data_IF_597797537549
#
_entry.id   IF_597797537549
#
_cell.length_a   1.000
_cell.length_b   1.000
_cell.length_c   1.000
_cell.angle_alpha   90.00
_cell.angle_beta   90.00
_cell.angle_gamma   90.00
#
_symmetry.space_group_name_H-M   'P 1'
#
loop_
_entity.id
_entity.type
_entity.pdbx_description
1 polymer ?
#
# COMPACT_ATOMS: atom_id res chain seq x y z
N UNK A 1 -2.86 6.22 -2.58
CA UNK A 1 -2.99 5.93 -3.82
C UNK A 1 -1.85 6.59 -4.23
N UNK A 2 -1.40 7.56 -4.05
CA UNK A 2 -0.19 8.44 -4.11
C UNK A 2 1.27 7.97 -4.25
N UNK A 3 1.02 6.78 -3.07
CA UNK A 3 2.26 6.13 -2.25
C UNK A 3 2.22 4.66 -3.15
N UNK A 4 1.03 4.31 -4.40
CA UNK A 4 1.67 3.24 -4.77
C UNK A 4 2.40 3.90 -6.47
N UNK A 5 1.54 4.67 -6.92
CA UNK A 5 2.52 5.39 -7.95
C UNK A 5 3.83 5.60 -7.74
N UNK A 6 4.54 6.18 -6.67
CA UNK A 6 5.70 7.02 -6.17
C UNK A 6 6.22 5.59 -5.77
N UNK A 7 5.84 4.90 -5.57
CA UNK A 7 6.42 3.17 -5.29
C UNK A 7 6.62 2.41 -6.52
N UNK A 8 5.61 2.55 -7.46
CA UNK A 8 5.98 1.30 -8.31
C UNK A 8 6.90 2.99 -9.84
N UNK A 9 7.00 4.10 -9.44
CA UNK A 9 7.88 4.83 -10.22
C UNK A 9 9.27 4.84 -9.73
N UNK A 10 9.66 5.01 -8.09
CA UNK A 10 10.99 4.40 -7.88
C UNK A 10 11.36 3.34 -7.90
N UNK A 11 10.63 1.95 -8.24
CA UNK A 11 11.35 0.74 -8.66
C UNK A 11 11.29 0.91 -9.91
N UNK A 12 10.49 1.76 -10.55
CA UNK A 12 11.01 1.68 -12.23
C UNK A 12 12.88 2.96 -12.79
N UNK A 13 12.65 3.71 -11.76
CA UNK A 13 13.93 4.46 -11.50
C UNK A 13 14.97 3.92 -10.82
N UNK A 14 14.97 2.73 -10.02
CA UNK A 14 15.60 1.87 -9.81
C UNK A 14 16.27 0.91 -10.77
N UNK A 15 15.98 0.07 -11.16
CA UNK A 15 16.18 -0.47 -12.46
C UNK A 15 16.36 0.74 -13.94
N UNK A 16 15.94 1.25 -14.03
CA UNK A 16 16.53 2.02 -15.12
C UNK A 16 16.94 3.64 -14.54
N UNK A 17 17.68 4.13 -14.85
CA UNK A 17 18.15 5.59 -14.54
C UNK A 17 16.76 6.42 -15.10
N UNK A 18 16.02 7.20 -14.14
CA UNK A 18 14.98 7.82 -14.63
C UNK A 18 14.62 8.98 -13.44
N UNK A 19 14.16 10.10 -14.47
CA UNK A 19 13.71 11.23 -13.07
C UNK A 19 12.34 10.64 -13.05
N UNK A 20 12.10 11.46 -11.46
CA UNK A 20 10.64 10.93 -10.92
C UNK A 20 10.40 12.45 -10.67
N UNK A 21 9.17 12.79 -11.22
CA UNK A 21 8.09 13.60 -11.33
C UNK A 21 7.29 13.73 -10.44
N UNK A 22 6.86 13.99 -9.11
CA UNK A 22 5.73 13.76 -8.89
C UNK A 22 4.67 14.97 -8.73
N UNK A 23 3.49 15.17 -9.58
CA UNK A 23 2.53 15.63 -9.90
C UNK A 23 0.91 15.35 -9.64
N UNK A 24 0.47 16.45 -8.68
CA UNK A 24 -0.93 16.41 -7.50
C UNK A 24 -1.84 17.00 -8.36
N UNK A 25 -2.85 16.55 -8.69
CA UNK A 25 -4.00 16.42 -9.54
C UNK A 25 -5.17 17.23 -8.71
N UNK A 26 -5.43 18.89 -8.82
CA UNK A 26 -6.13 19.62 -8.73
C UNK A 26 -7.22 20.35 -9.20
N UNK A 27 -8.49 20.18 -9.32
CA UNK A 27 -9.56 20.54 -10.13
C UNK A 27 -9.94 21.51 -9.23
N UNK A 28 -10.82 22.53 -10.39
CA UNK A 28 -11.31 23.79 -10.21
C UNK A 28 -12.56 23.64 -9.87
N UNK A 29 -13.81 23.98 -8.98
CA UNK A 29 -14.53 23.59 -8.59
C UNK A 29 -14.89 22.45 -8.46
N UNK A 30 -16.44 22.35 -8.91
CA UNK A 30 -17.08 21.10 -9.09
C UNK A 30 -16.29 19.70 -9.70
N UNK A 31 -15.61 20.53 -10.76
CA UNK A 31 -15.61 19.13 -11.77
C UNK A 31 -14.69 17.78 -11.62
N UNK A 32 -13.60 18.13 -10.59
CA UNK A 32 -13.54 16.58 -9.78
C UNK A 32 -14.48 15.56 -9.32
N UNK A 33 -15.59 16.19 -8.96
CA UNK A 33 -16.65 15.24 -8.64
C UNK A 33 -17.47 14.72 -9.60
N UNK A 34 -17.34 15.30 -11.09
CA UNK A 34 -18.07 14.71 -11.99
C UNK A 34 -17.68 13.56 -12.69
N UNK A 35 -18.06 12.61 -13.30
CA UNK A 35 -17.68 11.71 -14.53
C UNK A 35 -16.68 11.89 -15.20
N UNK A 36 -15.41 10.86 -15.58
CA UNK A 36 -14.69 11.33 -16.39
C UNK A 36 -15.01 11.91 -17.41
N UNK A 37 -16.12 11.61 -18.11
CA UNK A 37 -16.63 11.64 -19.70
C UNK A 37 -16.99 13.28 -19.69
N UNK A 38 -17.50 13.56 -18.19
CA UNK A 38 -17.88 15.64 -18.03
C UNK A 38 -16.85 16.28 -17.90
N UNK A 39 -15.77 16.08 -18.09
CA UNK A 39 -14.72 16.60 -18.22
C UNK A 39 -13.81 16.59 -19.40
N UNK A 40 -14.50 17.36 -20.51
CA UNK A 40 -14.14 17.76 -21.95
C UNK A 40 -12.66 18.20 -22.21
N UNK A 41 -12.37 19.18 -21.43
CA UNK A 41 -11.49 20.11 -21.51
C UNK A 41 -10.36 20.28 -20.45
N UNK A 42 -10.03 18.95 -19.60
CA UNK A 42 -8.93 18.71 -17.90
C UNK A 42 -7.93 19.99 -18.15
N UNK A 43 -7.71 19.63 -18.91
CA UNK A 43 -5.92 20.67 -18.36
C UNK A 43 -6.48 22.44 -18.08
N UNK A 44 -7.66 22.43 -18.78
CA UNK A 44 -8.36 24.19 -17.92
C UNK A 44 -9.03 23.64 -17.16
N UNK A 45 -9.53 22.59 -16.76
CA UNK A 45 -9.97 22.77 -15.75
C UNK A 45 -9.03 22.06 -14.21
N UNK A 46 -7.74 22.11 -14.87
CA UNK A 46 -7.10 21.82 -13.56
C UNK A 46 -6.82 23.23 -12.96
N UNK A 47 -6.40 23.25 -11.48
CA UNK A 47 -5.88 24.81 -10.35
C UNK A 47 -4.41 24.71 -11.20
N UNK A 48 -3.79 26.18 -11.18
CA UNK A 48 -2.68 26.44 -12.13
C UNK A 48 -1.29 26.24 -11.04
N UNK A 49 -1.46 25.87 -10.42
CA UNK A 49 -0.75 25.47 -9.47
C UNK A 49 -0.25 23.55 -9.15
N UNK A 50 -1.02 22.84 -10.15
CA UNK A 50 -0.70 21.44 -10.19
C UNK A 50 0.56 21.36 -11.37
N UNK A 51 0.98 22.23 -12.40
CA UNK A 51 2.33 21.96 -13.01
C UNK A 51 1.76 20.69 -14.13
N UNK A 52 1.19 20.32 -14.35
CA UNK A 52 0.91 19.39 -15.38
C UNK A 52 0.26 20.02 -16.85
N UNK A 53 1.40 19.41 -17.95
CA UNK A 53 1.79 19.84 -18.59
C UNK A 53 2.60 19.73 -19.68
N UNK A 54 3.05 20.06 -21.04
CA UNK A 54 4.11 19.70 -21.47
C UNK A 54 5.18 20.32 -20.68
N UNK A 55 6.76 19.95 -21.03
CA UNK A 55 7.07 18.90 -21.52
C UNK A 55 6.45 17.65 -21.04
N UNK A 56 5.90 16.49 -21.86
CA UNK A 56 5.20 15.40 -20.66
C UNK A 56 6.48 14.42 -20.97
N UNK A 57 6.06 13.17 -19.82
CA UNK A 57 7.22 12.29 -19.66
C UNK A 57 7.44 11.17 -20.67
N UNK A 58 8.19 10.46 -20.73
CA UNK A 58 8.62 9.26 -21.34
C UNK A 58 7.17 8.30 -20.86
N UNK A 59 6.87 8.05 -19.14
CA UNK A 59 6.29 7.19 -18.94
C UNK A 59 5.24 7.64 -18.19
N UNK A 60 4.26 7.74 -17.98
CA UNK A 60 3.09 8.22 -17.08
C UNK A 60 2.36 7.55 -16.46
N UNK A 61 2.30 7.66 -15.23
CA UNK A 61 2.18 6.90 -13.72
C UNK A 61 0.74 7.12 -13.32
N UNK A 62 -0.21 6.70 -13.49
CA UNK A 62 -1.61 7.05 -12.64
C UNK A 62 -2.24 6.28 -11.57
N UNK A 63 -3.01 6.63 -10.28
CA UNK A 63 -4.01 6.09 -9.89
C UNK A 63 -5.24 6.65 -9.44
N UNK A 64 -6.15 5.96 -9.74
CA UNK A 64 -7.34 6.85 -9.46
C UNK A 64 -8.02 7.58 -9.61
N UNK A 65 -9.63 7.74 -9.97
CA UNK A 65 -10.51 8.39 -10.55
C UNK A 65 -10.52 9.68 -11.29
N UNK A 66 -9.40 10.58 -10.20
CA UNK A 66 -8.60 11.80 -10.57
C UNK A 66 -8.12 11.83 -11.31
N UNK A 67 -7.32 11.13 -11.96
CA UNK A 67 -6.42 11.30 -12.94
C UNK A 67 -6.83 10.81 -14.37
N UNK A 68 -7.67 10.32 -14.66
CA UNK A 68 -8.24 9.09 -15.64
C UNK A 68 -8.93 10.17 -16.64
N UNK A 69 -9.16 11.72 -16.64
CA UNK A 69 -9.69 12.51 -17.84
C UNK A 69 -7.76 12.97 -18.36
N UNK A 70 -6.91 13.10 -17.94
CA UNK A 70 -5.63 13.34 -18.26
C UNK A 70 -4.97 11.85 -18.18
N UNK A 71 -4.95 10.74 -17.73
CA UNK A 71 -4.29 9.64 -18.67
C UNK A 71 -4.84 9.44 -19.83
N UNK A 72 -6.11 9.09 -19.70
CA UNK A 72 -6.42 8.68 -21.24
C UNK A 72 -6.40 9.60 -21.91
N UNK A 73 -6.16 11.06 -22.06
CA UNK A 73 -6.50 12.07 -23.36
C UNK A 73 -4.80 12.16 -23.40
N UNK A 74 -3.76 11.96 -22.71
CA UNK A 74 -2.32 12.01 -22.88
C UNK A 74 -1.41 11.52 -24.23
N UNK A 75 -1.99 9.93 -24.52
CA UNK A 75 -1.38 9.69 -26.02
C UNK A 75 -2.07 10.26 -26.70
N UNK A 76 -3.13 10.60 -26.62
CA UNK A 76 -3.57 11.53 -27.99
C UNK A 76 -2.40 13.13 -28.17
N UNK A 77 -3.03 13.54 -26.89
CA UNK A 77 -2.25 14.59 -26.43
C UNK A 77 -0.34 14.48 -26.87
N UNK A 78 0.64 13.24 -26.61
CA UNK A 78 1.19 13.53 -27.51
C UNK A 78 1.86 12.68 -28.25
N UNK A 79 0.93 12.27 -29.48
CA UNK A 79 0.97 11.55 -30.40
C UNK A 79 1.19 9.95 -30.06
N UNK A 80 1.03 9.42 -29.07
CA UNK A 80 1.47 8.23 -28.59
C UNK A 80 3.01 8.15 -28.03
N UNK A 81 3.63 9.57 -27.92
CA UNK A 81 4.76 9.41 -27.47
C UNK A 81 5.14 9.21 -25.95
N UNK A 82 3.83 9.16 -24.99
CA UNK A 82 4.15 8.98 -23.32
C UNK A 82 3.85 7.56 -23.24
N UNK A 83 4.12 6.75 -22.50
CA UNK A 83 3.61 5.20 -22.37
C UNK A 83 2.80 5.25 -21.04
N UNK A 84 1.59 5.33 -21.29
CA UNK A 84 0.64 5.58 -20.14
C UNK A 84 0.21 4.19 -19.13
N UNK A 85 0.48 4.14 -17.64
CA UNK A 85 0.15 3.16 -17.29
C UNK A 85 -1.00 3.96 -15.95
N UNK A 86 -1.64 2.77 -15.83
CA UNK A 86 -2.51 3.20 -14.79
C UNK A 86 -2.98 1.84 -13.63
N UNK A 87 -2.64 1.92 -12.31
CA UNK A 87 -2.16 1.20 -11.03
C UNK A 87 -4.24 1.48 -10.91
N UNK A 88 -4.16 0.07 -10.67
CA UNK A 88 -5.70 -0.74 -9.91
C UNK A 88 -6.04 -0.10 -10.90
N UNK A 89 -7.75 -0.83 -10.94
CA UNK A 89 -8.73 -1.02 -11.96
C UNK A 89 -9.13 0.45 -12.10
N UNK A 90 -9.60 1.11 -13.44
CA UNK A 90 -9.90 2.25 -13.83
C UNK A 90 -11.12 2.31 -13.73
N UNK A 91 -12.04 1.08 -14.04
CA UNK A 91 -13.33 0.78 -14.01
C UNK A 91 -13.75 1.28 -15.30
N UNK A 92 -12.84 1.29 -16.46
CA UNK A 92 -13.13 1.79 -18.25
C UNK A 92 -12.46 1.00 -18.72
N UNK A 93 -12.41 0.91 -20.37
CA UNK A 93 -11.99 -0.19 -21.34
C UNK A 93 -10.13 0.38 -20.72
N UNK A 94 -9.32 -0.93 -21.01
CA UNK A 94 -8.28 -1.15 -20.46
C UNK A 94 -7.25 -0.55 -21.68
N UNK A 95 -7.86 -0.31 -23.07
CA UNK A 95 -7.36 -0.38 -23.69
C UNK A 95 -6.83 1.28 -24.33
N UNK A 96 -7.74 2.25 -23.43
CA UNK A 96 -7.24 3.30 -23.49
C UNK A 96 -6.06 3.80 -23.01
N UNK A 97 -5.29 2.43 -22.03
CA UNK A 97 -3.57 3.03 -21.80
C UNK A 97 -2.87 1.96 -22.33
N UNK A 98 -1.65 2.02 -22.21
CA UNK A 98 -0.59 1.08 -22.72
C UNK A 98 -0.66 -0.39 -21.37
N UNK A 99 -0.64 0.24 -20.24
CA UNK A 99 -0.50 -0.84 -19.43
C UNK A 99 -1.23 -0.41 -18.28
N UNK A 100 -2.54 -1.44 -17.57
CA UNK A 100 -2.62 -1.21 -16.57
C UNK A 100 -2.10 -2.62 -15.35
N UNK A 101 -2.33 -2.33 -14.17
CA UNK A 101 -1.92 -2.32 -12.92
C UNK A 101 -2.62 -2.73 -11.87
N UNK A 102 -3.69 -3.98 -12.50
CA UNK A 102 -4.53 -4.42 -11.20
C UNK A 102 -4.03 -5.06 -9.92
N UNK A 103 -4.95 -5.46 -8.58
CA UNK A 103 -4.56 -6.13 -7.82
C UNK A 103 -5.61 -7.33 -8.35
N UNK A 104 -5.09 -8.40 -8.12
CA UNK A 104 -5.76 -9.65 -9.09
C UNK A 104 -6.92 -10.22 -7.93
N UNK A 105 -7.23 -9.56 -6.90
CA UNK A 105 -8.65 -10.08 -6.41
C UNK A 105 -9.59 -9.08 -6.74
N UNK A 106 -9.48 -8.09 -7.88
CA UNK A 106 -10.07 -7.27 -8.55
C UNK A 106 -10.30 -7.94 -10.51
N UNK A 107 -9.74 -9.06 -10.42
CA UNK A 107 -10.42 -9.30 -11.79
C UNK A 107 -10.44 -9.44 -12.90
N UNK A 108 -9.98 -7.91 -12.99
CA UNK A 108 -10.05 -7.51 -14.09
C UNK A 108 -8.99 -8.11 -15.72
N UNK A 109 -9.05 -8.14 -16.43
CA UNK A 109 -8.83 -8.93 -17.59
C UNK A 109 -8.24 -8.10 -18.82
N UNK A 110 -7.47 -8.43 -19.86
CA UNK A 110 -6.98 -7.71 -21.28
C UNK A 110 -5.59 -8.11 -21.30
N UNK A 111 -5.31 -7.74 -22.84
CA UNK A 111 -4.26 -7.95 -23.08
C UNK A 111 -2.73 -7.05 -22.49
N UNK A 112 -3.26 -5.92 -21.91
CA UNK A 112 -2.46 -4.92 -21.23
C UNK A 112 -2.40 -4.60 -19.92
N UNK A 113 -3.13 -5.82 -19.40
CA UNK A 113 -3.30 -6.19 -17.86
C UNK A 113 -2.72 -7.27 -17.32
N UNK A 114 -1.79 -6.35 -16.43
CA UNK A 114 -0.98 -6.44 -15.54
C UNK A 114 -1.07 -7.22 -14.55
N UNK A 115 -2.08 -7.95 -13.65
CA UNK A 115 -2.33 -8.39 -12.11
C UNK A 115 -0.76 -8.77 -11.63
N UNK A 116 -1.22 -7.99 -9.84
CA UNK A 116 -0.29 -8.60 -8.97
C UNK A 116 -1.56 -8.73 -7.56
N UNK A 117 -0.32 -9.28 -7.15
CA UNK A 117 -1.10 -9.45 -5.45
C UNK A 117 -1.07 -8.35 -4.52
N UNK A 118 -1.93 -7.65 -4.26
CA UNK A 118 -1.94 -6.62 -3.67
C UNK A 118 -2.03 -5.05 -4.02
N UNK A 119 -1.20 -4.24 -3.76
CA UNK A 119 -0.81 -3.16 -4.59
C UNK A 119 0.46 -2.61 -4.80
N UNK A 120 1.17 -1.60 -5.38
CA UNK A 120 2.60 -1.31 -5.50
C UNK A 120 2.81 -1.01 -4.44
N UNK A 121 3.78 -0.78 -3.60
CA UNK A 121 4.05 -0.16 -2.56
C UNK A 121 6.11 0.61 -2.38
N UNK A 122 5.86 0.74 -1.38
CA UNK A 122 7.18 1.62 -1.10
C UNK A 122 8.49 0.81 -0.31
N UNK A 123 7.71 -0.18 -0.45
CA UNK A 123 9.13 -1.40 0.48
C UNK A 123 10.28 -2.13 -0.38
N UNK A 124 11.34 -1.73 0.39
CA UNK A 124 12.44 -2.52 -0.06
C UNK A 124 13.72 -2.56 0.97
N UNK A 125 14.72 -3.04 0.75
CA UNK A 125 15.63 -3.46 1.59
C UNK A 125 16.52 -2.51 2.11
N UNK A 126 16.48 -1.87 1.25
CA UNK A 126 17.21 -0.12 1.25
C UNK A 126 16.58 0.49 2.18
N UNK A 127 15.29 0.94 2.00
CA UNK A 127 14.50 1.50 2.94
C UNK A 127 14.07 0.60 4.10
N UNK A 128 13.90 -0.09 4.28
CA UNK A 128 13.80 -1.02 5.37
C UNK A 128 15.15 -0.65 6.35
N UNK A 129 16.55 -0.92 6.03
CA UNK A 129 17.34 -0.29 6.31
C UNK A 129 17.58 1.03 6.76
N UNK A 130 17.66 1.59 6.03
CA UNK A 130 17.35 3.04 6.75
C UNK A 130 16.54 3.82 7.68
N UNK A 131 14.93 3.07 7.62
CA UNK A 131 14.22 3.23 8.18
C UNK A 131 14.59 2.71 9.84
N UNK A 132 15.13 1.93 9.81
CA UNK A 132 15.31 0.73 10.69
C UNK A 132 16.72 1.64 11.80
N UNK A 133 17.55 2.14 10.79
CA UNK A 133 18.90 3.53 11.56
C UNK A 133 18.10 4.25 11.78
N UNK A 134 17.22 4.65 11.69
CA UNK A 134 16.89 6.35 12.51
C UNK A 134 15.92 6.05 13.55
N UNK A 135 15.28 4.36 14.15
CA UNK A 135 14.97 4.40 15.25
C UNK A 135 15.63 3.17 16.13
N UNK A 136 16.81 3.04 15.70
CA UNK A 136 17.55 1.94 16.00
C UNK A 136 18.07 1.72 17.62
N UNK A 137 18.17 2.72 18.29
CA UNK A 137 18.74 3.02 19.64
C UNK A 137 17.04 2.59 20.61
N UNK A 138 15.85 3.16 20.08
CA UNK A 138 14.84 2.77 20.97
C UNK A 138 14.15 1.98 20.93
N UNK A 139 14.61 0.80 19.40
CA UNK A 139 13.94 -0.19 19.22
C UNK A 139 15.10 -1.25 20.07
N UNK A 140 16.67 -1.72 19.97
CA UNK A 140 17.06 -2.42 20.23
C UNK A 140 17.17 -2.74 22.03
N UNK A 141 16.62 -1.44 22.63
CA UNK A 141 16.28 -1.85 24.26
C UNK A 141 15.12 -2.76 24.14
N UNK A 142 14.48 -3.32 23.33
CA UNK A 142 13.05 -3.87 23.26
C UNK A 142 13.44 -5.75 23.91
N UNK A 143 12.96 -6.61 24.40
CA UNK A 143 12.84 -7.57 24.35
C UNK A 143 12.61 -7.93 23.14
N UNK A 144 13.21 -9.60 22.86
CA UNK A 144 12.59 -10.19 21.65
C UNK A 144 11.71 -11.33 22.45
N UNK A 145 10.54 -11.85 21.74
CA UNK A 145 9.88 -11.19 20.25
C UNK A 145 9.88 -9.82 19.82
N UNK A 146 10.06 -9.22 19.20
CA UNK A 146 9.69 -7.45 18.43
C UNK A 146 8.07 -8.04 17.73
N UNK A 147 7.05 -7.46 17.95
CA UNK A 147 5.63 -7.99 17.41
C UNK A 147 5.12 -6.52 16.82
N UNK A 148 5.78 -6.17 15.68
CA UNK A 148 4.80 -5.12 14.80
C UNK A 148 3.42 -5.14 14.63
N UNK A 149 2.57 -4.36 15.36
CA UNK A 149 1.21 -4.30 14.91
C UNK A 149 0.86 -3.01 14.12
N UNK A 150 0.13 -3.27 13.05
CA UNK A 150 -0.25 -2.50 12.13
C UNK A 150 -1.92 -2.50 12.06
N UNK A 151 -2.36 -1.54 12.62
CA UNK A 151 -3.52 -1.69 12.77
C UNK A 151 -4.54 -0.10 12.11
N UNK A 152 -5.60 -0.98 11.16
CA UNK A 152 -6.42 -0.64 10.17
C UNK A 152 -7.14 0.77 11.03
N UNK A 153 -8.23 0.27 10.27
CA UNK A 153 -10.09 0.98 10.83
C UNK A 153 -10.85 0.97 9.55
N UNK A 154 -11.58 1.94 9.72
CA UNK A 154 -12.79 1.76 9.67
C UNK A 154 -12.66 1.98 7.53
N UNK A 155 -13.20 1.18 7.07
CA UNK A 155 -13.65 1.17 5.28
C UNK A 155 -15.14 1.14 4.94
N UNK A 156 -14.98 0.85 3.70
CA UNK A 156 -16.54 0.27 3.06
C UNK A 156 -17.32 -1.41 3.97
N UNK A 157 -15.62 -2.25 4.03
CA UNK A 157 -16.08 -3.31 3.97
C UNK A 157 -15.78 -3.87 5.63
N UNK A 158 -14.78 -3.42 6.11
CA UNK A 158 -14.85 -3.36 8.05
C UNK A 158 -14.91 -2.02 8.73
N UNK A 159 -14.76 -2.24 10.23
CA UNK A 159 -15.25 -1.43 11.00
C UNK A 159 -14.18 -2.21 12.03
N UNK A 160 -13.76 -1.12 13.20
CA UNK A 160 -13.09 -1.61 14.65
C UNK A 160 -14.64 -0.74 15.59
N UNK A 161 -14.88 -2.11 15.72
CA UNK A 161 -15.94 -1.42 17.19
C UNK A 161 -15.21 -1.29 18.58
N UNK A 162 -15.44 -0.78 19.79
CA UNK A 162 -14.62 -0.84 20.47
C UNK A 162 -14.76 -2.43 21.49
N UNK A 163 -15.86 -2.98 21.13
CA UNK A 163 -15.86 -4.30 21.61
C UNK A 163 -14.62 -5.20 20.86
N UNK A 164 -14.71 -4.52 19.27
CA UNK A 164 -13.37 -5.49 18.48
C UNK A 164 -12.29 -5.30 18.88
N UNK A 165 -11.90 -3.90 19.59
CA UNK A 165 -11.00 -3.21 20.03
C UNK A 165 -10.15 -4.14 21.24
N UNK A 166 -11.01 -4.50 22.06
CA UNK A 166 -10.63 -4.65 23.16
C UNK A 166 -10.50 -6.52 23.33
N UNK A 167 -11.26 -7.38 22.32
CA UNK A 167 -10.56 -8.20 22.19
C UNK A 167 -9.69 -8.25 21.29
N UNK A 168 -9.23 -7.76 20.35
CA UNK A 168 -7.46 -7.73 19.59
C UNK A 168 -6.51 -7.29 20.40
N UNK A 169 -7.04 -6.15 21.66
CA UNK A 169 -5.80 -5.44 22.41
C UNK A 169 -5.35 -7.11 23.27
N UNK A 170 -6.71 -7.73 23.92
CA UNK A 170 -6.15 -9.30 24.61
C UNK A 170 -5.63 -10.02 23.85
N UNK A 171 -6.40 -9.97 22.54
CA UNK A 171 -5.14 -11.56 21.61
C UNK A 171 -3.96 -10.89 21.06
N UNK A 172 -3.09 -9.66 21.11
CA UNK A 172 -2.20 -9.04 20.99
C UNK A 172 -1.47 -9.38 21.82
N UNK A 173 -1.94 -8.80 23.59
CA UNK A 173 -1.32 -9.05 24.38
C UNK A 173 -0.73 -10.44 25.08
N UNK A 174 -1.56 -11.18 24.95
CA UNK A 174 -1.47 -12.68 25.60
C UNK A 174 -0.32 -13.47 25.08
N UNK A 175 -0.27 -13.35 23.96
CA UNK A 175 1.21 -14.04 23.59
C UNK A 175 2.45 -13.64 23.73
N UNK A 176 2.35 -11.93 23.38
CA UNK A 176 3.44 -11.14 23.61
C UNK A 176 3.79 -11.31 25.05
N UNK A 177 3.15 -11.42 26.02
CA UNK A 177 3.51 -11.39 27.43
C UNK A 177 3.88 -13.20 27.81
N UNK A 178 3.46 -14.04 26.86
CA UNK A 178 3.83 -15.69 26.97
C UNK A 178 5.50 -15.66 26.56
N UNK A 179 5.57 -14.93 25.21
CA UNK A 179 7.00 -15.27 25.18
C UNK A 179 8.51 -14.02 25.70
N UNK A 180 7.67 -13.43 26.66
CA UNK A 180 8.62 -12.31 27.41
C UNK A 180 8.92 -11.02 26.04
N UNK A 181 8.11 -10.91 24.99
CA UNK A 181 8.11 -10.00 24.05
C UNK A 181 7.94 -8.34 24.36
N UNK A 182 8.31 -7.63 22.89
CA UNK A 182 7.65 -6.35 23.14
C UNK A 182 6.88 -6.01 22.18
N UNK A 183 5.64 -5.08 22.10
CA UNK A 183 4.86 -4.65 21.00
C UNK A 183 5.45 -3.05 20.14
N UNK A 184 5.25 -3.26 19.26
CA UNK A 184 5.87 -1.61 18.47
C UNK A 184 4.43 -1.73 17.65
N UNK A 185 3.35 -0.67 18.23
CA UNK A 185 2.21 -0.18 17.05
C UNK A 185 2.06 0.85 16.51
N UNK A 186 1.54 0.96 15.31
CA UNK A 186 1.05 2.06 14.80
C UNK A 186 0.10 1.72 13.95
N UNK A 187 -0.85 2.98 14.44
CA UNK A 187 -1.93 3.26 13.35
C UNK A 187 -2.30 4.14 12.41
N UNK A 188 -3.28 3.68 11.43
CA UNK A 188 -3.93 3.83 10.52
C UNK A 188 -4.59 5.32 10.35
N UNK A 189 -4.57 6.19 9.93
CA UNK A 189 -5.14 7.52 9.72
C UNK A 189 -7.18 7.34 9.89
N UNK A 190 -7.38 5.92 9.57
CA UNK A 190 -8.45 5.65 9.50
C UNK A 190 -9.07 4.66 10.81
N UNK A 191 -8.26 4.63 11.74
CA UNK A 191 -8.11 3.77 13.10
C UNK A 191 -9.41 4.64 13.73
N UNK A 192 -10.30 4.47 14.07
CA UNK A 192 -11.40 5.03 14.73
C UNK A 192 -10.90 5.96 16.37
N UNK A 193 -11.08 7.00 16.97
CA UNK A 193 -10.27 7.20 17.98
C UNK A 193 -11.03 6.87 19.09
N UNK A 194 -12.24 5.38 19.34
CA UNK A 194 -12.37 5.18 20.54
C UNK A 194 -11.50 3.74 20.32
N UNK A 195 -11.30 2.89 19.58
CA UNK A 195 -10.82 2.04 19.10
C UNK A 195 -9.14 2.19 19.29
N UNK A 196 -8.35 3.36 19.01
CA UNK A 196 -7.47 3.81 19.16
C UNK A 196 -6.84 4.14 20.47
N UNK A 197 -8.11 4.97 21.49
CA UNK A 197 -7.68 5.53 23.06
C UNK A 197 -7.52 4.20 23.50
N UNK A 198 -8.38 2.94 23.22
CA UNK A 198 -8.64 1.72 24.11
C UNK A 198 -7.59 0.60 23.92
N UNK A 199 -6.84 0.52 22.19
CA UNK A 199 -5.59 0.13 22.32
C UNK A 199 -4.75 0.34 22.89
N UNK A 200 -4.30 1.49 22.88
CA UNK A 200 -2.92 2.08 22.90
C UNK A 200 -3.14 1.94 25.29
N UNK A 201 -4.46 2.46 25.78
CA UNK A 201 -4.88 2.49 27.36
C UNK A 201 -4.39 0.66 27.42
N UNK A 202 -4.75 -0.23 26.70
CA UNK A 202 -4.78 -1.97 27.10
C UNK A 202 -2.91 -2.07 26.33
N UNK A 203 -2.61 -1.53 25.84
CA UNK A 203 -1.02 -2.25 25.37
C UNK A 203 -0.17 -1.34 25.78
N UNK A 204 0.16 -0.21 26.15
CA UNK A 204 0.70 0.90 26.94
C UNK A 204 1.77 0.32 28.33
N UNK A 205 1.52 -0.78 29.18
CA UNK A 205 2.34 -1.18 30.19
C UNK A 205 2.89 -2.35 29.40
N UNK A 206 3.08 -3.16 28.20
CA UNK A 206 3.97 -3.45 27.69
C UNK A 206 5.28 -3.12 27.58
N UNK A 207 6.71 -3.80 27.46
CA UNK A 207 7.68 -3.63 26.71
C UNK A 207 7.29 -2.79 24.86
N UNK A 208 7.40 -1.67 24.88
CA UNK A 208 7.11 -1.49 23.36
C UNK A 208 7.41 -0.07 23.07
N UNK A 209 7.08 0.41 21.85
CA UNK A 209 7.14 1.47 21.37
C UNK A 209 4.92 1.60 20.64
N UNK A 210 4.50 2.73 21.33
CA UNK A 210 2.94 3.23 20.29
C UNK A 210 3.35 4.41 20.10
N UNK A 211 3.29 4.42 18.57
CA UNK A 211 3.12 5.38 17.34
C UNK A 211 1.86 6.00 17.66
N UNK A 212 1.94 7.53 18.18
CA UNK A 212 0.64 8.42 18.95
C UNK A 212 0.06 9.12 17.19
N UNK A 213 0.93 8.89 16.30
CA UNK A 213 0.79 9.93 15.06
C UNK A 213 1.80 11.57 15.12
N UNK A 214 2.37 11.33 15.98
CA UNK A 214 3.53 12.56 16.20
C UNK A 214 5.27 12.50 15.88
N UNK A 215 5.91 13.09 15.41
CA UNK A 215 6.70 13.15 14.82
C UNK A 215 7.25 12.09 13.39
N UNK A 216 7.99 11.65 13.50
CA UNK A 216 9.05 10.75 12.45
C UNK A 216 8.01 9.44 12.56
N UNK A 217 7.48 9.30 11.41
CA UNK A 217 6.52 7.68 11.92
C UNK A 217 7.52 6.49 11.56
N UNK A 218 7.08 5.62 12.54
CA UNK A 218 8.60 4.74 12.63
C UNK A 218 7.87 3.05 11.56
N UNK A 219 6.77 3.36 11.50
CA UNK A 219 6.08 2.33 10.34
C UNK A 219 7.04 1.51 9.68
N UNK A 220 7.98 1.85 8.73
CA UNK A 220 8.91 0.85 8.37
C UNK A 220 10.00 0.08 9.38
N UNK A 221 10.45 1.26 9.81
CA UNK A 221 11.54 0.84 11.38
C UNK A 221 10.79 0.05 11.70
N UNK A 222 9.31 -0.35 12.48
CA UNK A 222 8.78 -1.77 13.31
C UNK A 222 8.43 -2.26 12.64
N UNK A 223 8.14 -2.57 10.83
CA UNK A 223 8.08 -3.60 10.00
C UNK A 223 9.74 -4.13 9.68
N UNK A 224 10.87 -3.77 9.87
CA UNK A 224 12.33 -3.68 9.32
C UNK A 224 12.63 -4.93 10.58
N UNK A 225 11.93 -4.47 11.85
CA UNK A 225 13.16 -4.62 13.39
C UNK A 225 11.94 -5.96 13.52
N UNK A 226 11.15 -6.05 13.45
CA UNK A 226 9.51 -6.97 14.04
C UNK A 226 10.37 -8.92 13.62
N UNK A 227 10.39 -9.30 14.32
CA UNK A 227 9.97 -11.12 14.22
C UNK A 227 8.64 -11.16 14.12
N UNK A 228 7.55 -10.85 14.41
CA UNK A 228 6.33 -11.41 14.22
C UNK A 228 5.47 -10.08 13.70
N UNK A 229 4.84 -9.80 12.57
CA UNK A 229 3.61 -8.76 12.08
C UNK A 229 2.65 -9.36 11.99
N UNK A 230 1.69 -8.59 12.80
CA UNK A 230 0.20 -8.57 12.84
C UNK A 230 -0.06 -7.39 12.10
N UNK A 231 -1.01 -7.43 11.49
CA UNK A 231 -1.94 -6.61 10.49
C UNK A 231 -3.32 -6.62 9.98
N UNK A 232 -4.27 -5.92 11.08
CA UNK A 232 -5.84 -5.71 10.09
C UNK A 232 -6.43 -6.62 9.12
N UNK A 233 -7.33 -7.46 8.65
CA UNK A 233 -7.68 -7.88 7.35
C UNK A 233 -8.40 -6.46 6.60
N UNK A 234 -8.25 -5.47 6.93
CA UNK A 234 -9.14 -3.93 6.49
C UNK A 234 -7.84 -3.61 4.66
N UNK A 235 -6.99 -3.79 5.10
CA UNK A 235 -5.81 -3.02 4.45
C UNK A 235 -5.22 -3.84 3.43
N UNK A 236 -5.15 -4.31 2.23
CA UNK A 236 -4.45 -4.41 1.60
C UNK A 236 -2.83 -3.96 1.24
N UNK A 237 -2.85 -2.32 1.19
CA UNK A 237 -1.76 -2.06 1.23
C UNK A 237 -0.58 -2.54 2.89
N UNK A 238 -1.44 -2.50 3.92
CA UNK A 238 -0.49 -2.60 4.71
C UNK A 238 0.14 -4.21 4.94
N UNK A 239 -1.08 -4.79 4.75
CA UNK A 239 -0.19 -6.58 4.74
C UNK A 239 0.51 -6.93 3.26
N UNK A 240 0.32 -6.18 2.35
CA UNK A 240 1.17 -6.46 1.41
C UNK A 240 2.87 -5.88 1.78
N UNK A 241 2.94 -4.43 2.11
CA UNK A 241 3.59 -4.10 3.24
C UNK A 241 4.63 -4.41 3.75
N UNK A 242 3.67 -5.34 5.02
CA UNK A 242 4.10 -6.48 5.70
C UNK A 242 4.59 -8.00 4.89
N UNK A 243 4.02 -8.33 4.24
CA UNK A 243 4.41 -9.80 2.70
C UNK A 243 5.63 -9.39 2.05
N UNK A 244 6.24 -7.67 1.96
CA UNK A 244 7.39 -7.52 1.36
C UNK A 244 8.46 -7.56 2.59
N UNK A 245 8.57 -8.04 3.42
CA UNK A 245 9.48 -8.14 4.12
C UNK A 245 9.83 -9.69 4.81
N UNK A 246 9.32 -10.45 4.25
CA UNK A 246 9.52 -11.99 4.82
C UNK A 246 9.23 -12.49 5.86
N UNK A 247 8.83 -11.71 6.93
CA UNK A 247 8.68 -12.11 8.13
C UNK A 247 6.89 -12.29 8.40
N UNK A 248 7.04 -13.20 9.29
CA UNK A 248 5.74 -14.06 9.68
C UNK A 248 4.54 -13.11 9.69
N UNK A 249 3.85 -13.21 8.90
CA UNK A 249 2.44 -12.13 9.12
C UNK A 249 1.48 -13.29 9.53
N UNK A 250 0.46 -12.50 10.37
CA UNK A 250 -0.82 -12.97 10.71
C UNK A 250 -2.15 -12.02 10.35
N UNK A 251 -3.22 -12.36 10.25
CA UNK A 251 -4.16 -11.38 9.80
C UNK A 251 -4.99 -11.32 10.79
N UNK A 252 -5.17 -10.27 11.46
CA UNK A 252 -6.17 -9.85 12.96
C UNK A 252 -7.78 -9.44 12.13
N UNK A 253 -8.25 -10.60 12.80
CA UNK A 253 -10.02 -10.07 12.13
C UNK A 253 -10.53 -8.80 12.97
N UNK A 254 -11.29 -8.40 11.94
CA UNK A 254 -12.03 -7.28 12.10
C UNK A 254 -13.62 -7.12 11.84
N UNK A 255 -14.52 -6.26 12.14
CA UNK A 255 -15.84 -6.60 12.21
C UNK A 255 -16.12 -6.36 10.53
N UNK A 256 -17.04 -7.31 10.02
CA UNK A 256 -17.29 -7.12 8.53
C UNK A 256 -17.27 -7.98 7.84
N UNK A 257 -17.29 -8.31 6.60
CA UNK A 257 -16.85 -9.13 5.43
C UNK A 257 -16.84 -8.34 3.85
N UNK A 258 -15.69 -8.73 3.08
CA UNK A 258 -15.85 -8.72 2.01
C UNK A 258 -15.02 -9.53 1.00
N UNK A 259 -15.73 -10.22 0.11
CA UNK A 259 -14.63 -11.45 -1.18
C UNK A 259 -13.75 -10.60 -1.56
N UNK A 260 -13.87 -9.33 -1.33
CA UNK A 260 -12.50 -8.81 -1.75
C UNK A 260 -11.01 -9.08 -1.10
N UNK A 261 -11.32 -8.75 -0.08
CA UNK A 261 -10.37 -8.87 1.04
C UNK A 261 -10.24 -10.40 1.34
N UNK A 262 -10.68 -11.25 1.11
CA UNK A 262 -10.89 -12.50 1.37
C UNK A 262 -9.97 -13.17 0.46
N UNK A 263 -10.28 -12.86 -1.10
CA UNK A 263 -9.44 -13.60 -2.04
C UNK A 263 -8.28 -12.73 -1.91
N UNK A 264 -8.08 -11.57 -1.62
CA UNK A 264 -6.43 -11.08 -1.11
C UNK A 264 -5.94 -11.70 -0.03
N UNK A 265 -6.19 -12.37 1.10
CA UNK A 265 -6.26 -12.88 2.18
C UNK A 265 -5.79 -14.23 1.52
N UNK A 266 -5.92 -14.79 1.19
CA UNK A 266 -6.31 -16.30 0.35
C UNK A 266 -5.11 -16.06 -0.37
N UNK A 267 -4.46 -15.32 -1.44
CA UNK A 267 -3.59 -15.24 -2.34
C UNK A 267 -2.45 -14.73 -1.32
N UNK A 268 -2.19 -14.09 -0.25
CA UNK A 268 -1.47 -14.15 0.45
C UNK A 268 -1.14 -15.29 1.55
N UNK A 269 -1.90 -16.18 1.81
CA UNK A 269 -1.67 -17.40 2.04
C UNK A 269 -0.92 -18.39 1.64
N UNK A 270 -1.48 -18.41 0.25
CA UNK A 270 -1.61 -19.33 -0.76
C UNK A 270 0.46 -19.56 -1.01
N UNK A 271 0.61 -18.05 -1.41
CA UNK A 271 2.18 -17.35 -0.88
C UNK A 271 2.87 -17.56 0.13
N UNK A 272 1.92 -18.45 0.82
CA UNK A 272 3.01 -18.58 1.80
C UNK A 272 3.36 -17.57 3.12
N UNK A 273 2.69 -16.25 2.39
CA UNK A 273 3.20 -14.54 3.11
C UNK A 273 2.33 -14.25 4.78
N UNK A 274 1.02 -14.78 4.53
CA UNK A 274 0.55 -14.34 5.61
C UNK A 274 -0.24 -15.96 6.27
N UNK A 275 -0.87 -15.55 7.05
CA UNK A 275 -2.04 -16.30 8.10
C UNK A 275 -2.95 -16.00 8.87
N UNK A 276 -4.39 -16.33 9.19
CA UNK A 276 -5.05 -16.00 9.85
C UNK A 276 -4.24 -15.78 11.60
N UNK A 277 -4.65 -14.96 12.57
CA UNK A 277 -3.97 -15.29 13.64
C UNK A 277 -4.45 -15.70 14.59
N UNK A 278 -4.32 -17.01 15.25
CA UNK A 278 -4.74 -18.15 15.97
C UNK A 278 -4.44 -17.68 17.65
N UNK A 279 -3.90 -16.77 18.14
CA UNK A 279 -3.73 -16.51 19.29
C UNK A 279 -2.07 -17.11 19.65
N UNK A 280 -1.79 -17.64 18.77
CA UNK A 280 -0.29 -18.03 19.08
C UNK A 280 0.51 -17.56 18.30
N UNK A 281 2.17 -17.35 18.46
CA UNK A 281 3.09 -16.78 17.53
C UNK A 281 3.75 -18.63 16.49
N UNK A 282 3.94 -18.53 15.78
CA UNK A 282 4.72 -19.57 14.61
C UNK A 282 5.53 -18.88 14.00
N UNK A 283 6.91 -19.56 13.73
CA UNK A 283 7.90 -18.69 13.04
C UNK A 283 7.89 -19.94 12.07
N UNK A 284 7.94 -18.87 10.59
CA UNK A 284 7.57 -19.22 8.93
C UNK A 284 9.07 -18.65 8.29
N UNK A 285 9.51 -18.80 7.44
CA UNK A 285 9.80 -18.31 5.89
C UNK A 285 8.96 -18.06 4.26
N UNK A 286 9.08 -17.18 3.90
CA UNK A 286 8.64 -17.20 2.08
C UNK A 286 9.27 -16.10 1.94
N UNK A 287 9.63 -16.04 0.47
CA UNK A 287 9.98 -15.51 -0.29
C UNK A 287 9.61 -14.27 -0.33
N UNK A 288 10.46 -12.90 -0.13
CA UNK A 288 9.60 -11.45 0.41
C UNK A 288 8.93 -11.33 -1.07
N UNK A 289 7.70 -10.43 -0.78
CA UNK A 289 6.87 -10.33 -1.44
C UNK A 289 7.71 -8.80 -2.41
N UNK A 290 7.33 -9.05 -3.94
CA UNK A 290 8.54 -8.36 -4.60
C UNK A 290 7.64 -7.95 -6.00
N UNK A 291 6.13 -7.22 -5.58
CA UNK A 291 4.82 -7.24 -6.71
C UNK A 291 5.26 -5.75 -7.31
N UNK A 292 6.17 -4.44 -6.31
CA UNK A 292 6.03 -3.30 -7.18
C UNK A 292 7.07 -3.65 -8.02
N UNK A 293 8.20 -4.46 -7.78
CA UNK A 293 9.49 -4.79 -8.32
C UNK A 293 9.09 -5.88 -9.92
N UNK A 294 8.30 -6.54 -9.65
CA UNK A 294 7.69 -7.21 -10.69
C UNK A 294 6.78 -6.31 -12.01
N UNK A 295 6.03 -5.60 -11.21
CA UNK A 295 5.57 -4.51 -11.98
C UNK A 295 5.92 -3.54 -12.77
N UNK A 296 7.40 -2.75 -12.03
CA UNK A 296 8.17 -2.25 -12.66
C UNK A 296 9.01 -2.77 -13.83
N UNK A 297 9.78 -4.47 -13.93
CA UNK A 297 10.26 -4.90 -14.89
C UNK A 297 9.30 -4.95 -15.70
N UNK A 298 7.65 -5.17 -15.86
CA UNK A 298 6.82 -5.40 -16.81
C UNK A 298 6.45 -3.93 -17.55
N UNK A 299 6.37 -3.11 -16.73
CA UNK A 299 6.28 -1.39 -17.31
C UNK A 299 7.85 -1.31 -18.25
N UNK A 300 9.07 -1.26 -17.83
CA UNK A 300 9.91 -1.25 -18.66
C UNK A 300 9.90 -2.60 -19.85
N UNK A 301 10.04 -3.78 -20.00
CA UNK A 301 9.33 -4.70 -20.67
C UNK A 301 8.85 -3.92 -21.87
N UNK A 302 6.94 -3.81 -21.66
CA UNK A 302 6.30 -2.99 -22.32
C UNK A 302 6.89 -1.93 -23.49
N UNK A 303 7.41 -1.16 -22.10
CA UNK A 303 7.42 0.37 -22.68
C UNK A 303 8.99 0.05 -23.97
N UNK A 304 9.76 -0.88 -23.87
CA UNK A 304 10.83 -1.20 -24.33
C UNK A 304 10.42 -2.31 -25.47
N UNK A 305 9.40 -3.05 -25.59
CA UNK A 305 8.43 -3.36 -27.06
C UNK A 305 7.71 -2.62 -27.92
N UNK A 306 7.58 -1.35 -27.14
CA UNK A 306 6.80 -0.27 -28.24
C UNK A 306 7.91 0.36 -29.58
N UNK A 307 6.86 0.08 -30.48
CA UNK A 307 7.36 0.62 -31.92
C UNK A 307 7.62 1.74 -31.89
N UNK A 308 8.83 2.85 -32.51
CA UNK A 308 8.83 3.71 -32.62
C UNK A 308 7.64 3.94 -33.66
N UNK A 309 6.91 5.17 -33.64
CA UNK A 309 5.78 5.00 -34.79
C UNK A 309 6.92 5.94 -35.33
#
# INVERSE_FOLDING_TARGET
MESQVVGLANAIAAKRRAEVVVKRVAWKGRVGRLPWWLNPFPLRSLKPDTGIGPPWPDIWLAAGRATLPLSIRLKAWTRNTTFVVQTQDPRMPTSLFDLVIPPKHDRLQGDNVFSITGSPNGVNAKRLKAELGRFKKQIDALPRPRVAVVIGGKSKAHNMSVERAAALAHEIELPIVQEGGSVMVSFSRRTPEPARALLTARLRHMPGIIWDGEGDNPYFAFLAAADYILVTEDSTNMATDAASTGKPVFILKMDGDSLKFRLFHEDLERLGAARPFGGAFHKWKYPPLAETDRAAAEVLRRYDERKPL
#
